data_IF_109494478908
#
_entry.id   IF_109494478908
#
_cell.length_a   1.000
_cell.length_b   1.000
_cell.length_c   1.000
_cell.angle_alpha   90.00
_cell.angle_beta   90.00
_cell.angle_gamma   90.00
#
_symmetry.space_group_name_H-M   'P 1'
#
loop_
_entity.id
_entity.type
_entity.pdbx_description
1 polymer ?
#
# COMPACT_ATOMS: atom_id res chain seq x y z
N UNK A 1 -22.18 14.65 9.36
CA UNK A 1 -21.73 15.04 7.89
C UNK A 1 -21.61 13.91 7.25
N UNK A 2 -22.26 13.78 6.13
CA UNK A 2 -22.75 12.77 5.34
C UNK A 2 -21.51 12.80 3.89
N UNK A 3 -20.90 11.89 3.56
CA UNK A 3 -19.98 11.88 2.39
C UNK A 3 -20.29 10.88 1.44
N UNK A 4 -20.24 11.40 0.21
CA UNK A 4 -20.85 10.98 -1.14
C UNK A 4 -19.25 9.85 -1.65
N UNK A 5 -19.71 8.49 -1.77
CA UNK A 5 -18.26 7.57 -2.44
C UNK A 5 -18.98 7.45 -4.02
N UNK A 6 -17.66 6.53 -4.57
CA UNK A 6 -17.94 6.38 -5.71
C UNK A 6 -16.96 4.93 -5.51
N UNK A 7 -16.85 4.16 -6.49
CA UNK A 7 -16.12 2.99 -6.58
C UNK A 7 -15.49 3.34 -7.92
N UNK A 8 -14.18 3.22 -8.07
CA UNK A 8 -13.38 2.58 -9.36
C UNK A 8 -12.45 1.70 -9.23
N UNK A 9 -12.36 0.82 -10.70
CA UNK A 9 -11.15 0.03 -10.92
C UNK A 9 -9.80 0.26 -11.33
N UNK A 10 -8.94 0.15 -10.94
CA UNK A 10 -7.29 0.81 -11.18
C UNK A 10 -6.18 -0.21 -11.62
N UNK A 11 -5.25 0.12 -12.17
CA UNK A 11 -3.92 -0.75 -12.20
C UNK A 11 -3.85 -1.22 -10.94
N UNK A 12 -4.24 -0.55 -9.90
CA UNK A 12 -3.35 -0.24 -8.22
C UNK A 12 -4.30 -0.93 -7.78
N UNK A 13 -5.43 -2.05 -8.03
CA UNK A 13 -6.66 -2.55 -7.56
C UNK A 13 -7.70 -1.30 -7.52
N UNK A 14 -9.08 -1.77 -6.62
CA UNK A 14 -10.18 -1.04 -6.18
C UNK A 14 -9.83 0.15 -5.42
N UNK A 15 -10.24 1.63 -6.30
CA UNK A 15 -10.20 3.21 -5.18
C UNK A 15 -11.70 2.93 -5.03
N UNK A 16 -11.95 3.54 -3.66
CA UNK A 16 -13.00 4.53 -3.26
C UNK A 16 -12.46 5.64 -3.02
N UNK A 17 -13.24 6.33 -4.08
CA UNK A 17 -13.17 8.14 -4.39
C UNK A 17 -14.62 8.71 -3.42
N UNK A 18 -13.88 9.94 -2.50
CA UNK A 18 -15.02 10.16 -2.05
C UNK A 18 -14.89 11.75 -1.61
N UNK A 19 -16.07 12.36 -1.64
CA UNK A 19 -16.69 13.69 -1.86
C UNK A 19 -17.56 14.21 -0.34
N UNK A 20 -16.47 15.63 -0.43
CA UNK A 20 -17.09 16.46 0.98
C UNK A 20 -17.82 16.98 -0.01
N UNK A 21 -19.22 17.37 -0.49
CA UNK A 21 -20.02 18.17 -1.43
C UNK A 21 -19.42 18.30 -2.84
N UNK A 22 -18.82 19.51 -2.87
CA UNK A 22 -18.17 19.50 -4.42
C UNK A 22 -16.71 19.23 -4.27
N UNK A 23 -16.28 18.95 -3.55
CA UNK A 23 -14.71 18.66 -2.99
C UNK A 23 -14.19 17.36 -2.70
N UNK A 24 -12.97 17.10 -3.27
CA UNK A 24 -12.59 15.61 -3.10
C UNK A 24 -12.10 15.62 -1.66
N UNK A 25 -12.13 14.79 -0.45
CA UNK A 25 -12.14 14.72 0.49
C UNK A 25 -11.16 13.26 1.07
N UNK A 26 -11.39 12.22 -0.04
CA UNK A 26 -10.06 10.96 0.37
C UNK A 26 -10.33 10.21 -0.88
N UNK A 27 -9.24 9.30 -1.89
CA UNK A 27 -8.53 7.92 -2.07
C UNK A 27 -8.99 7.23 -0.87
N UNK A 28 -9.41 6.33 -0.64
CA UNK A 28 -9.32 4.99 -0.17
C UNK A 28 -8.71 3.91 -1.21
N UNK A 29 -7.74 3.08 -0.12
CA UNK A 29 -7.52 1.78 -0.91
C UNK A 29 -8.51 0.52 -0.77
N UNK A 30 -8.46 -0.69 -1.33
CA UNK A 30 -9.19 -1.63 -1.36
C UNK A 30 -8.98 -2.22 0.01
N UNK A 31 -8.16 -2.03 0.61
CA UNK A 31 -7.91 -2.92 2.17
C UNK A 31 -7.05 -1.96 2.88
N UNK A 32 -7.80 -0.52 2.72
CA UNK A 32 -6.75 0.49 3.71
C UNK A 32 -7.43 -0.16 5.08
N UNK A 33 -6.38 0.42 5.83
CA UNK A 33 -6.42 0.37 7.51
C UNK A 33 -7.68 1.03 8.03
N UNK A 34 -8.15 0.48 8.67
CA UNK A 34 -9.14 1.29 9.93
C UNK A 34 -9.20 2.21 10.20
N UNK A 35 -9.62 3.37 10.12
CA UNK A 35 -9.34 4.96 10.88
C UNK A 35 -7.99 5.44 9.88
N UNK A 36 -7.40 5.26 9.42
CA UNK A 36 -6.49 6.22 8.59
C UNK A 36 -6.85 7.41 8.62
N UNK A 37 -7.88 7.40 7.29
CA UNK A 37 -9.00 8.44 7.31
C UNK A 37 -10.28 8.61 7.88
N UNK A 38 -10.09 9.87 8.40
CA UNK A 38 -11.67 9.97 9.66
C UNK A 38 -12.68 10.50 8.78
N UNK A 39 -13.66 9.79 8.22
CA UNK A 39 -14.74 9.93 7.60
C UNK A 39 -15.91 10.20 8.48
N UNK A 40 -17.44 10.31 7.88
CA UNK A 40 -18.34 10.60 8.62
C UNK A 40 -19.22 9.16 7.94
N UNK A 41 -20.65 9.16 7.88
CA UNK A 41 -21.03 8.61 7.47
C UNK A 41 -20.93 8.42 5.78
N UNK A 42 -20.75 7.27 4.83
CA UNK A 42 -20.69 7.23 3.40
C UNK A 42 -21.90 6.77 3.04
N UNK A 43 -22.68 7.66 2.03
CA UNK A 43 -23.40 7.14 0.78
C UNK A 43 -23.19 7.11 -0.47
N UNK A 44 -23.33 6.20 -1.38
CA UNK A 44 -22.76 5.96 -2.59
C UNK A 44 -23.47 6.76 -3.19
N UNK A 45 -22.91 7.72 -4.61
CA UNK A 45 -23.58 9.05 -5.34
C UNK A 45 -22.94 8.49 -6.62
N UNK A 46 -22.78 7.77 -7.24
CA UNK A 46 -21.72 7.52 -8.65
C UNK A 46 -21.91 9.06 -9.90
N UNK A 47 -23.32 9.31 -9.34
CA UNK A 47 -23.44 10.35 -10.38
C UNK A 47 -22.51 12.14 -9.85
N UNK A 48 -22.12 12.17 -9.17
CA UNK A 48 -21.65 13.38 -8.85
C UNK A 48 -20.36 13.66 -9.44
N UNK A 49 -20.22 15.17 -9.63
CA UNK A 49 -19.62 15.39 -10.99
C UNK A 49 -17.91 15.67 -10.64
N UNK A 50 -17.74 15.85 -9.16
CA UNK A 50 -16.46 15.69 -8.81
C UNK A 50 -15.95 14.29 -8.58
N UNK A 51 -17.08 13.35 -8.04
CA UNK A 51 -16.13 11.48 -8.17
C UNK A 51 -16.11 11.41 -9.30
N UNK A 52 -17.23 11.68 -10.68
CA UNK A 52 -16.76 11.39 -11.87
C UNK A 52 -15.79 11.93 -12.48
N UNK A 53 -15.21 13.72 -12.19
CA UNK A 53 -14.09 14.06 -12.88
C UNK A 53 -12.57 13.32 -11.89
N UNK A 54 -12.82 13.14 -10.92
CA UNK A 54 -12.27 12.54 -9.94
C UNK A 54 -11.09 11.53 -10.78
N UNK A 55 -12.36 10.48 -10.80
CA UNK A 55 -12.48 8.87 -11.55
C UNK A 55 -11.50 9.21 -13.17
N UNK A 56 -12.01 10.13 -14.34
CA UNK A 56 -11.95 10.69 -15.28
C UNK A 56 -10.02 10.76 -15.32
N UNK A 57 -9.69 12.08 -14.30
CA UNK A 57 -8.36 12.16 -14.24
C UNK A 57 -7.47 11.19 -13.69
N UNK A 58 -8.09 10.35 -12.79
CA UNK A 58 -7.32 9.08 -12.34
C UNK A 58 -6.61 8.05 -13.57
N UNK A 59 -7.68 8.25 -14.43
CA UNK A 59 -7.88 7.17 -15.91
C UNK A 59 -6.61 7.79 -16.62
N UNK A 60 -6.91 8.96 -16.71
CA UNK A 60 -5.58 9.79 -17.68
C UNK A 60 -4.22 9.54 -17.38
N UNK A 61 -4.13 9.70 -16.06
CA UNK A 61 -2.70 9.10 -14.93
C UNK A 61 -2.08 8.02 -15.01
N UNK A 62 -3.38 7.40 -15.24
CA UNK A 62 -2.89 5.83 -15.12
C UNK A 62 -2.74 5.37 -16.57
N UNK A 63 -3.17 5.77 -17.30
CA UNK A 63 -2.75 6.33 -19.20
C UNK A 63 -1.74 7.19 -19.35
N UNK A 64 -0.46 7.67 -18.53
CA UNK A 64 0.40 7.85 -18.49
C UNK A 64 0.27 9.93 -19.21
N UNK A 65 -0.94 10.24 -19.50
CA UNK A 65 -1.29 11.14 -20.68
C UNK A 65 -1.99 12.70 -18.92
N UNK A 66 -2.13 12.23 -18.27
CA UNK A 66 -1.86 13.44 -17.05
C UNK A 66 -0.92 13.20 -15.97
N UNK A 67 -0.18 14.54 -16.27
CA UNK A 67 0.88 14.84 -14.94
C UNK A 67 0.73 15.38 -13.83
N UNK A 68 -0.55 16.38 -14.00
CA UNK A 68 -1.37 17.44 -12.83
C UNK A 68 -2.87 16.92 -12.93
N UNK A 69 -3.38 16.87 -11.16
CA UNK A 69 -4.94 17.30 -11.08
C UNK A 69 -5.10 18.07 -10.99
N UNK A 70 -6.28 18.51 -11.72
CA UNK A 70 -7.35 20.04 -11.28
C UNK A 70 -8.46 19.54 -10.29
N UNK A 71 -8.24 19.61 -9.02
CA UNK A 71 -9.38 18.97 -8.34
C UNK A 71 -9.65 19.79 -6.99
N UNK A 72 -11.09 20.01 -6.87
CA UNK A 72 -11.08 20.80 -5.44
C UNK A 72 -11.06 20.11 -4.02
N UNK A 73 -9.89 20.16 -3.34
CA UNK A 73 -9.44 18.94 -2.37
C UNK A 73 -9.85 19.70 -1.41
N UNK A 74 -10.58 18.77 -0.13
CA UNK A 74 -10.76 19.01 1.17
C UNK A 74 -9.80 18.18 1.86
N UNK A 75 -8.33 19.06 2.64
CA UNK A 75 -8.33 18.30 3.53
C UNK A 75 -8.45 18.36 5.00
N UNK A 76 -9.14 17.30 5.44
CA UNK A 76 -9.80 17.11 7.13
C UNK A 76 -8.81 16.21 7.68
N UNK A 77 -7.89 16.86 8.48
CA UNK A 77 -6.93 16.61 9.72
C UNK A 77 -6.37 17.52 10.40
N UNK A 78 -5.22 17.35 11.19
CA UNK A 78 -4.62 18.63 11.66
C UNK A 78 -3.74 19.69 11.31
N UNK A 79 -3.46 21.02 11.31
CA UNK A 79 -2.75 22.04 10.87
C UNK A 79 -1.25 21.33 10.38
N UNK A 80 -1.02 20.70 11.05
CA UNK A 80 0.08 20.39 10.75
C UNK A 80 0.40 19.15 9.80
N UNK A 81 -0.93 18.08 10.34
CA UNK A 81 -1.06 17.18 8.47
C UNK A 81 -1.85 17.93 7.45
N UNK A 82 -2.09 19.13 7.21
CA UNK A 82 -2.70 20.19 6.32
C UNK A 82 -1.35 20.38 5.45
N UNK A 83 -0.47 21.57 6.10
CA UNK A 83 0.53 21.62 6.18
C UNK A 83 1.59 20.47 5.22
N UNK A 84 1.72 19.77 5.79
CA UNK A 84 2.82 18.20 4.99
C UNK A 84 1.54 18.39 3.61
N UNK A 85 0.83 18.05 3.56
CA UNK A 85 -0.54 17.55 2.43
C UNK A 85 -0.29 18.44 1.26
N UNK A 86 -0.38 19.79 1.89
CA UNK A 86 0.40 20.91 0.53
C UNK A 86 1.45 20.88 0.19
N UNK A 87 2.31 20.77 1.00
CA UNK A 87 3.69 20.32 0.30
C UNK A 87 4.35 19.03 -0.49
N UNK A 88 3.36 17.97 -0.30
CA UNK A 88 3.02 17.18 -1.31
C UNK A 88 2.43 17.34 -2.55
N UNK A 89 1.38 18.07 -3.06
CA UNK A 89 0.83 19.02 -4.36
C UNK A 89 2.12 19.49 -4.85
N UNK A 90 3.32 20.14 -4.19
CA UNK A 90 4.28 20.77 -4.37
C UNK A 90 5.74 19.99 -5.51
N UNK A 91 5.43 18.69 -5.28
CA UNK A 91 6.42 17.40 -5.40
C UNK A 91 5.68 17.32 -7.00
N UNK A 92 6.53 17.92 -8.11
CA UNK A 92 6.23 17.55 -9.36
C UNK A 92 6.16 15.86 -10.03
N UNK A 93 5.23 15.42 -11.18
CA UNK A 93 5.30 14.20 -11.46
C UNK A 93 6.62 13.93 -11.94
N UNK A 94 7.05 12.65 -11.55
CA UNK A 94 8.40 12.23 -12.12
C UNK A 94 9.48 12.51 -10.93
N UNK A 95 9.14 13.30 -9.84
CA UNK A 95 10.37 13.79 -8.99
C UNK A 95 9.87 13.19 -7.64
N UNK A 96 10.96 13.50 -6.79
CA UNK A 96 10.60 12.33 -5.48
C UNK A 96 11.49 13.41 -4.66
N UNK A 97 11.04 13.69 -3.46
CA UNK A 97 11.42 14.26 -1.99
C UNK A 97 11.95 13.54 -1.16
N UNK A 98 12.77 13.62 -0.41
CA UNK A 98 13.17 13.25 1.22
C UNK A 98 12.16 13.87 1.76
N UNK A 99 11.69 12.87 3.25
CA UNK A 99 11.00 13.30 4.88
C UNK A 99 11.50 14.76 4.97
N UNK A 100 12.93 14.89 4.54
CA UNK A 100 13.69 15.88 5.11
C UNK A 100 13.61 16.90 4.78
N UNK A 101 13.68 17.04 3.21
CA UNK A 101 13.14 18.19 2.41
C UNK A 101 11.88 19.15 2.13
N UNK A 102 10.62 18.06 2.55
CA UNK A 102 9.30 18.37 3.24
C UNK A 102 9.25 18.68 4.84
N UNK A 103 9.92 18.56 5.27
CA UNK A 103 10.39 18.94 6.85
C UNK A 103 10.71 20.52 6.77
N UNK A 104 11.80 20.77 6.13
CA UNK A 104 12.32 22.34 5.53
C UNK A 104 11.33 22.59 5.19
N UNK A 105 10.60 22.35 3.99
CA UNK A 105 9.85 22.98 3.32
C UNK A 105 8.56 23.77 4.47
N UNK A 106 8.08 22.71 5.20
CA UNK A 106 7.01 23.61 5.85
C UNK A 106 7.63 24.26 6.77
N UNK A 107 8.90 24.40 7.08
CA UNK A 107 9.57 25.31 8.45
C UNK A 107 10.06 24.68 9.49
N UNK A 108 10.35 23.12 9.54
CA UNK A 108 10.00 22.65 10.54
C UNK A 108 11.15 21.45 10.18
N UNK A 109 12.53 21.56 10.34
CA UNK A 109 13.68 20.90 9.64
C UNK A 109 13.44 19.27 11.03
N UNK A 110 12.89 19.59 12.12
CA UNK A 110 13.37 19.12 13.44
C UNK A 110 12.26 18.15 12.96
N UNK A 111 11.06 17.86 12.32
CA UNK A 111 9.87 17.22 12.15
C UNK A 111 9.92 15.98 11.28
N UNK A 112 11.00 15.65 10.67
CA UNK A 112 11.43 14.50 9.92
C UNK A 112 10.38 12.99 10.03
N UNK A 113 10.00 12.93 11.26
CA UNK A 113 9.37 11.70 11.91
C UNK A 113 7.92 11.96 11.77
N UNK A 114 7.58 13.33 12.04
CA UNK A 114 5.84 13.42 11.98
C UNK A 114 5.31 14.02 10.78
N UNK A 115 6.50 14.22 9.67
CA UNK A 115 6.32 14.17 8.74
C UNK A 115 5.76 13.13 7.80
N UNK A 116 6.75 12.06 8.76
CA UNK A 116 6.38 10.63 7.95
C UNK A 116 5.50 10.25 8.53
N UNK A 117 4.72 10.61 9.62
CA UNK A 117 3.33 9.98 10.07
C UNK A 117 2.38 10.76 9.50
N UNK A 118 2.47 12.08 8.84
CA UNK A 118 1.66 12.43 8.43
C UNK A 118 1.27 12.34 6.95
N UNK A 119 2.24 11.67 6.23
CA UNK A 119 2.15 11.41 5.02
C UNK A 119 1.63 9.57 4.92
N UNK A 120 1.61 9.25 5.51
CA UNK A 120 0.91 8.08 5.46
C UNK A 120 -0.55 7.99 6.17
N UNK A 121 -0.84 9.30 6.81
CA UNK A 121 -2.33 9.20 7.10
C UNK A 121 -3.00 10.31 6.02
N UNK A 122 -2.27 10.86 4.39
CA UNK A 122 -2.91 11.34 3.31
C UNK A 122 -4.07 10.82 2.96
N UNK A 123 -5.30 11.80 3.44
CA UNK A 123 -6.54 11.24 2.69
C UNK A 123 -6.75 11.01 1.58
N UNK A 124 -5.88 12.04 0.42
CA UNK A 124 -6.12 11.78 -0.67
C UNK A 124 -5.25 10.99 -1.40
N UNK A 125 -5.09 9.91 -1.46
CA UNK A 125 -4.03 8.96 -2.14
C UNK A 125 -3.63 9.65 -3.87
N UNK A 126 -2.74 9.27 -4.44
CA UNK A 126 -2.43 9.57 -5.44
C UNK A 126 -2.22 11.22 -6.06
N UNK A 127 -3.30 12.02 -5.29
CA UNK A 127 -3.75 12.84 -6.09
C UNK A 127 -2.89 13.85 -5.41
N UNK A 128 -2.56 13.80 -4.27
CA UNK A 128 -1.31 14.26 -2.98
C UNK A 128 -0.35 13.17 -2.97
N UNK A 129 1.00 13.22 -3.53
CA UNK A 129 1.07 12.50 -4.31
C UNK A 129 2.11 11.64 -2.93
N UNK A 130 1.50 11.30 -2.07
CA UNK A 130 2.69 10.76 -0.81
C UNK A 130 3.13 9.70 -1.10
N UNK A 131 3.19 8.31 -2.23
CA UNK A 131 4.21 8.19 -2.75
C UNK A 131 5.93 8.33 -3.43
N UNK A 132 5.80 9.69 -4.10
CA UNK A 132 6.76 10.51 -4.35
C UNK A 132 7.68 11.39 -3.23
N UNK A 133 7.37 10.31 -2.12
CA UNK A 133 8.37 10.45 -0.89
C UNK A 133 8.70 9.11 -0.52
N UNK A 134 10.07 9.51 -0.03
CA UNK A 134 11.40 8.42 0.16
C UNK A 134 12.11 8.64 1.19
N UNK A 135 12.97 7.49 1.98
CA UNK A 135 13.85 7.70 2.92
C UNK A 135 15.19 8.06 2.31
N UNK A 136 16.10 8.56 3.05
CA UNK A 136 17.22 9.29 2.90
C UNK A 136 18.46 7.98 1.95
N UNK A 137 18.10 6.72 2.25
CA UNK A 137 18.55 5.53 1.83
C UNK A 137 18.31 5.14 0.46
N UNK A 138 16.92 5.55 -0.16
CA UNK A 138 16.12 5.59 -1.43
C UNK A 138 15.15 4.31 -0.95
N UNK A 139 15.36 3.50 0.41
CA UNK A 139 14.46 2.42 0.54
C UNK A 139 12.85 2.96 0.42
N UNK A 140 11.97 2.29 -0.32
CA UNK A 140 10.77 2.25 -0.32
C UNK A 140 10.18 1.60 1.07
N UNK A 141 9.98 2.33 1.86
CA UNK A 141 9.17 2.36 3.75
C UNK A 141 7.54 3.03 3.10
N UNK A 142 6.52 2.29 4.04
CA UNK A 142 5.44 2.06 4.56
C UNK A 142 4.49 3.07 3.19
N UNK A 143 3.82 2.31 2.87
CA UNK A 143 2.69 2.80 1.81
C UNK A 143 0.81 2.45 2.48
N UNK A 144 -0.05 3.08 1.84
CA UNK A 144 -1.00 3.01 2.41
C UNK A 144 -1.57 1.74 1.55
N UNK A 145 -1.55 1.80 0.13
CA UNK A 145 -1.94 0.97 -0.43
C UNK A 145 -0.97 -0.13 -0.83
N UNK A 146 -0.09 -0.31 -0.16
CA UNK A 146 0.74 -1.03 0.07
C UNK A 146 2.34 -1.35 -0.99
N UNK A 147 3.79 -1.76 -0.33
CA UNK A 147 4.70 -1.25 -1.58
C UNK A 147 4.34 -1.25 -3.10
N UNK A 148 3.70 -2.60 -3.79
CA UNK A 148 3.57 -3.27 -4.43
C UNK A 148 3.01 -1.83 -5.47
N UNK A 149 1.92 -1.24 -5.14
CA UNK A 149 1.25 0.38 -5.70
C UNK A 149 2.33 1.26 -5.58
N UNK A 150 3.01 1.60 -4.45
CA UNK A 150 4.43 2.77 -4.54
C UNK A 150 5.35 2.70 -5.61
N UNK A 151 5.87 0.98 -5.78
CA UNK A 151 6.29 1.04 -7.25
C UNK A 151 5.64 1.26 -8.01
N UNK A 152 4.95 0.45 -8.57
CA UNK A 152 3.88 0.99 -9.57
C UNK A 152 3.87 2.47 -10.03
N UNK A 153 3.09 3.05 -8.77
CA UNK A 153 2.94 4.71 -9.60
C UNK A 153 4.19 4.89 -9.81
N UNK A 154 5.28 5.14 -8.77
CA UNK A 154 6.98 5.46 -8.83
C UNK A 154 7.39 5.21 -10.64
N UNK A 155 7.09 3.83 -11.05
CA UNK A 155 7.78 3.21 -12.62
C UNK A 155 6.39 3.83 -13.81
N UNK A 156 5.08 3.87 -13.50
CA UNK A 156 4.48 4.72 -13.95
C UNK A 156 5.08 6.13 -14.52
N UNK A 157 5.27 7.51 -13.34
CA UNK A 157 5.70 8.49 -13.70
C UNK A 157 7.32 8.53 -13.91
N UNK A 158 8.09 7.59 -13.92
CA UNK A 158 9.34 7.39 -14.34
C UNK A 158 9.28 6.90 -15.74
N UNK A 159 7.70 6.53 -16.62
CA UNK A 159 8.06 6.30 -18.09
C UNK A 159 8.35 4.81 -18.11
N UNK A 160 8.50 3.94 -17.13
CA UNK A 160 8.49 2.60 -17.00
C UNK A 160 8.38 1.41 -17.02
N UNK A 161 6.78 2.06 -17.85
CA UNK A 161 5.97 0.63 -17.73
C UNK A 161 4.95 1.17 -18.76
N UNK A 162 5.39 -0.03 -19.88
CA UNK A 162 4.41 -1.01 -20.62
C UNK A 162 3.33 -1.59 -19.46
N UNK A 163 2.42 -1.23 -19.54
CA UNK A 163 1.12 -1.60 -18.31
C UNK A 163 0.95 -3.59 -19.12
N UNK A 164 1.36 -4.03 -18.79
CA UNK A 164 1.10 -5.57 -19.08
C UNK A 164 0.94 -6.26 -18.07
N UNK A 165 0.07 -6.95 -17.66
CA UNK A 165 -0.65 -7.30 -16.68
C UNK A 165 0.13 -8.27 -15.83
N UNK A 166 0.44 -8.28 -14.52
CA UNK A 166 1.00 -9.22 -13.95
C UNK A 166 -0.26 -10.72 -13.35
N UNK A 167 -0.80 -11.05 -14.47
CA UNK A 167 -1.60 -12.45 -14.67
C UNK A 167 -0.57 -13.46 -15.20
N UNK A 168 -1.02 -14.89 -14.30
CA UNK A 168 -0.25 -16.25 -14.60
C UNK A 168 1.11 -16.71 -14.42
N UNK A 169 1.83 -16.85 -13.26
CA UNK A 169 2.68 -17.56 -13.27
C UNK A 169 2.06 -18.93 -11.84
N UNK A 170 1.10 -19.50 -11.83
CA UNK A 170 0.83 -20.24 -10.97
C UNK A 170 0.43 -22.09 -12.01
N UNK A 171 0.38 -21.88 -13.05
CA UNK A 171 0.32 -22.78 -13.93
C UNK A 171 0.85 -23.65 -14.76
N UNK A 172 2.05 -24.27 -14.11
CA UNK A 172 2.96 -25.14 -14.64
C UNK A 172 3.67 -26.14 -13.80
N UNK A 173 3.31 -27.19 -13.27
CA UNK A 173 4.67 -27.58 -12.13
C UNK A 173 4.13 -29.24 -12.19
N UNK A 174 3.75 -30.11 -13.30
CA UNK A 174 3.29 -31.43 -12.94
C UNK A 174 3.78 -31.78 -14.64
N UNK A 175 3.87 -33.44 -14.35
CA UNK A 175 4.32 -33.91 -15.65
C UNK A 175 5.40 -33.76 -16.42
N UNK A 176 7.12 -33.62 -16.19
CA UNK A 176 7.47 -34.58 -16.50
C UNK A 176 8.83 -35.42 -15.92
N UNK A 177 8.83 -36.85 -15.87
CA UNK A 177 9.56 -37.64 -15.07
C UNK A 177 10.15 -39.19 -16.15
N UNK A 178 11.71 -38.52 -16.64
CA UNK A 178 11.86 -40.25 -17.57
C UNK A 178 12.13 -41.44 -16.67
N UNK A 179 11.54 -42.31 -17.55
CA UNK A 179 11.67 -43.46 -16.68
C UNK A 179 12.63 -44.59 -16.88
N UNK A 180 13.94 -44.80 -16.10
CA UNK A 180 14.39 -45.79 -16.56
C UNK A 180 14.97 -46.53 -15.13
N UNK A 181 15.02 -48.16 -15.50
CA UNK A 181 14.73 -49.17 -14.03
C UNK A 181 15.82 -50.11 -14.42
N UNK A 182 15.70 -50.72 -12.68
CA UNK A 182 16.90 -51.55 -12.25
C UNK A 182 16.57 -51.91 -11.34
N UNK A 183 17.01 -53.43 -10.74
CA UNK A 183 16.84 -54.61 -9.74
C UNK A 183 17.97 -53.44 -8.68
N UNK A 184 17.77 -54.38 -7.48
CA UNK A 184 16.82 -54.85 -6.49
C UNK A 184 17.49 -54.94 -4.84
N UNK A 185 16.80 -55.57 -3.83
CA UNK A 185 16.32 -56.50 -3.53
C UNK A 185 15.74 -55.99 -1.66
N UNK A 186 14.41 -56.89 -1.42
CA UNK A 186 14.32 -57.00 0.15
C UNK A 186 14.55 -57.11 1.35
N UNK A 187 13.52 -55.72 2.16
CA UNK A 187 13.26 -56.55 3.85
C UNK A 187 12.51 -55.38 4.31
N UNK A 188 11.43 -55.49 4.36
CA UNK A 188 11.10 -56.34 6.32
C UNK A 188 11.37 -55.58 7.52
N UNK A 189 9.93 -54.97 8.09
CA UNK A 189 9.30 -55.05 9.47
C UNK A 189 10.17 -54.07 10.09
N UNK A 190 9.29 -52.94 10.74
CA UNK A 190 9.01 -52.56 12.13
C UNK A 190 9.87 -53.34 13.57
N UNK A 191 9.97 -52.75 14.32
CA UNK A 191 8.27 -52.48 15.21
C UNK A 191 8.52 -51.06 15.74
N UNK A 192 7.18 -51.14 16.53
CA UNK A 192 6.55 -49.91 17.50
C UNK A 192 7.69 -49.77 18.64
N UNK A 193 7.69 -49.22 19.63
CA UNK A 193 8.26 -49.56 21.20
C UNK A 193 6.50 -48.76 22.22
N UNK A 194 6.84 -49.18 23.28
CA UNK A 194 5.83 -48.61 24.59
C UNK A 194 6.87 -48.58 25.77
N UNK A 195 6.22 -48.06 26.51
CA UNK A 195 6.63 -47.54 28.35
C UNK A 195 6.75 -49.12 28.96
N UNK A 196 7.36 -49.02 30.26
CA UNK A 196 6.99 -48.24 31.29
C UNK A 196 7.78 -47.82 32.28
N UNK A 197 7.92 -47.54 33.12
CA UNK A 197 8.72 -46.73 34.55
C UNK A 197 9.40 -47.33 35.42
N UNK A 198 10.50 -47.36 36.45
CA UNK A 198 10.45 -47.42 37.50
C UNK A 198 12.36 -47.47 37.78
N UNK A 199 12.69 -47.14 39.20
CA UNK A 199 12.20 -46.02 39.80
C UNK A 199 12.98 -45.75 41.06
N UNK A 200 13.02 -44.68 41.66
CA UNK A 200 13.48 -44.40 43.09
C UNK A 200 14.73 -44.64 43.96
N UNK A 201 15.17 -43.53 44.97
CA UNK A 201 16.19 -43.43 45.90
C UNK A 201 17.86 -43.60 45.69
N UNK A 202 18.32 -42.82 46.49
CA UNK A 202 18.19 -41.96 47.83
C UNK A 202 19.64 -40.88 47.48
N UNK A 203 19.69 -39.52 47.76
CA UNK A 203 19.52 -38.60 48.90
C UNK A 203 21.04 -38.80 49.98
N UNK A 204 21.87 -37.42 50.50
CA UNK A 204 21.92 -37.16 51.75
C UNK A 204 22.61 -35.84 51.68
N UNK A 205 22.44 -34.82 52.35
CA UNK A 205 23.60 -33.71 52.35
C UNK A 205 24.64 -33.42 51.58
N UNK A 206 24.99 -32.13 51.63
CA UNK A 206 24.95 -31.16 52.57
C UNK A 206 25.80 -29.40 52.30
N UNK A 207 25.77 -28.51 52.07
CA UNK A 207 25.50 -27.46 53.05
C UNK A 207 25.08 -26.19 52.67
#
# INVERSE_FOLDING_TARGET
MTYAYKLMDSPVGQLKLVANGERLAAILWENDKPNRVRLGELVEANDRAVLIETERQLQEYFDGTRHAFDLALDFQGTDFQKKVWHALLTIPFGQTRSYAEIAQQIGNVNAVRAVGAANGRNPISIVAPCHRVIGASGELTGFAGGLANKMLLLSLEAGQTSLEAATDTQAQSQAHAPAIGGAERKAHAKPARHAPSHGTQASLFGN
#
